data_IF_985731315930
#
_entry.id   IF_985731315930
#
_cell.length_a   1.000
_cell.length_b   1.000
_cell.length_c   1.000
_cell.angle_alpha   90.00
_cell.angle_beta   90.00
_cell.angle_gamma   90.00
#
_symmetry.space_group_name_H-M   'P 1'
#
loop_
_entity.id
_entity.type
_entity.pdbx_description
1 polymer ?
#
# COMPACT_ATOMS: atom_id res chain seq x y z
N UNK A 1 25.31 -24.04 -4.08
CA UNK A 1 23.76 -23.36 -3.88
C UNK A 1 23.21 -23.46 -2.89
N UNK A 2 23.73 -22.68 -1.46
CA UNK A 2 22.73 -22.92 -0.52
C UNK A 2 22.65 -21.56 -0.10
N UNK A 3 21.15 -21.37 -0.48
CA UNK A 3 20.26 -20.47 -0.10
C UNK A 3 20.61 -19.31 0.93
N UNK A 4 21.07 -17.80 0.26
CA UNK A 4 21.06 -16.82 1.57
C UNK A 4 19.81 -16.77 1.77
N UNK A 5 19.32 -17.06 2.91
CA UNK A 5 18.06 -16.36 4.02
C UNK A 5 17.87 -15.36 3.81
N UNK A 6 16.52 -14.82 3.55
CA UNK A 6 16.32 -13.54 3.24
C UNK A 6 16.84 -12.98 5.07
N UNK A 7 17.38 -11.59 4.14
CA UNK A 7 18.62 -10.85 5.80
C UNK A 7 16.68 -10.53 6.39
N UNK A 8 16.85 -10.44 7.91
CA UNK A 8 15.86 -10.41 8.96
C UNK A 8 15.46 -8.27 8.60
N UNK A 9 16.02 -7.88 7.75
CA UNK A 9 15.66 -6.58 7.26
C UNK A 9 14.48 -6.60 6.07
N UNK A 10 15.33 -7.44 5.16
CA UNK A 10 14.32 -7.89 4.23
C UNK A 10 12.50 -8.36 4.71
N UNK A 11 12.65 -9.78 5.54
CA UNK A 11 11.94 -9.79 5.97
C UNK A 11 10.86 -8.57 6.87
N UNK A 12 11.19 -7.92 7.35
CA UNK A 12 10.42 -6.93 8.06
C UNK A 12 10.14 -5.96 6.56
N UNK A 13 10.71 -5.68 5.69
CA UNK A 13 10.43 -4.73 4.47
C UNK A 13 9.01 -5.55 3.97
N UNK A 14 9.21 -6.64 3.96
CA UNK A 14 7.81 -7.67 3.07
C UNK A 14 6.81 -7.73 4.44
N UNK A 15 6.79 -7.57 5.17
CA UNK A 15 6.02 -7.84 5.95
C UNK A 15 5.25 -6.27 6.45
N UNK A 16 5.68 -5.56 6.31
CA UNK A 16 5.25 -3.95 6.37
C UNK A 16 4.70 -3.54 5.29
N UNK A 17 5.00 -4.35 3.75
CA UNK A 17 4.97 -3.86 2.80
C UNK A 17 3.36 -4.53 2.29
N UNK A 18 3.21 -5.90 2.95
CA UNK A 18 2.20 -6.53 3.49
C UNK A 18 0.78 -6.01 4.06
N UNK A 19 1.65 -5.14 5.53
CA UNK A 19 0.67 -4.19 5.80
C UNK A 19 -0.18 -3.30 5.19
N UNK A 20 0.40 -2.67 4.58
CA UNK A 20 0.62 -1.31 3.82
C UNK A 20 -0.52 -1.55 2.51
N UNK A 21 -0.42 -2.96 1.66
CA UNK A 21 -1.46 -3.27 0.82
C UNK A 21 -2.07 -3.46 1.77
N UNK A 22 -2.58 -4.29 2.76
CA UNK A 22 -3.71 -4.23 3.15
C UNK A 22 -4.57 -3.36 3.75
N UNK A 23 -4.04 -2.16 4.62
CA UNK A 23 -4.90 -0.74 4.49
C UNK A 23 -5.41 -0.27 3.59
N UNK A 24 -4.18 0.34 2.26
CA UNK A 24 -4.61 0.35 0.81
C UNK A 24 -6.01 -0.24 0.27
N UNK A 25 -5.71 -1.26 0.57
CA UNK A 25 -7.19 -2.10 -0.41
C UNK A 25 -8.43 -1.83 0.81
N UNK A 26 -8.59 -1.45 2.18
CA UNK A 26 -9.12 -1.23 2.98
C UNK A 26 -9.93 -0.10 2.71
N UNK A 27 -9.15 0.58 2.50
CA UNK A 27 -9.60 2.00 1.77
C UNK A 27 -9.84 2.37 0.42
N UNK A 28 -9.77 1.26 -0.12
CA UNK A 28 -10.20 1.47 -1.44
C UNK A 28 -11.96 1.07 -1.07
N UNK A 29 -11.96 -0.41 -0.61
CA UNK A 29 -13.16 -0.97 -0.30
C UNK A 29 -14.32 0.82 0.65
N UNK A 30 -13.66 1.18 1.67
CA UNK A 30 -13.96 2.22 2.23
C UNK A 30 -14.74 3.42 1.21
N UNK A 31 -13.37 4.02 0.50
CA UNK A 31 -14.13 4.62 -0.93
C UNK A 31 -15.34 4.22 -1.38
N UNK A 32 -15.06 2.85 -1.53
CA UNK A 32 -16.20 1.96 -2.81
C UNK A 32 -17.83 2.59 -2.15
N UNK A 33 -17.58 1.86 -0.45
CA UNK A 33 -18.87 1.66 0.16
C UNK A 33 -19.34 3.42 0.48
N UNK A 34 -18.51 4.68 0.72
CA UNK A 34 -19.29 5.69 0.77
C UNK A 34 -19.74 6.04 -0.68
N UNK A 35 -19.18 5.71 -2.10
CA UNK A 35 -19.30 6.12 -3.11
C UNK A 35 -20.75 5.63 -3.87
N UNK A 36 -21.27 4.16 -3.07
CA UNK A 36 -22.58 3.71 -3.59
C UNK A 36 -23.97 4.63 -2.69
N UNK A 37 -23.24 4.97 -1.10
CA UNK A 37 -24.33 5.74 -0.51
C UNK A 37 -25.61 6.84 -1.53
N UNK A 38 -26.54 7.08 -1.06
CA UNK A 38 -27.63 7.74 -1.75
C UNK A 38 -27.52 9.28 -2.09
N UNK A 39 -26.55 10.15 -0.69
CA UNK A 39 -25.60 11.17 -0.85
C UNK A 39 -24.03 10.51 -0.40
N UNK A 40 -23.26 10.39 -0.88
CA UNK A 40 -21.92 10.54 -0.95
C UNK A 40 -21.03 12.03 -0.33
N UNK A 41 -20.32 10.85 0.68
CA UNK A 41 -19.81 11.98 1.34
C UNK A 41 -18.75 12.80 0.00
N UNK A 42 -18.38 13.36 -0.46
CA UNK A 42 -17.11 13.48 -0.83
C UNK A 42 -16.34 14.31 -0.40
N UNK A 43 -16.81 14.88 0.49
CA UNK A 43 -15.14 15.76 1.37
C UNK A 43 -14.27 14.39 2.10
N UNK A 44 -14.96 13.74 2.48
CA UNK A 44 -14.78 12.07 2.82
C UNK A 44 -13.91 11.17 2.17
N UNK A 45 -14.29 11.33 0.97
CA UNK A 45 -14.17 10.02 -0.82
C UNK A 45 -12.13 11.21 -0.33
N UNK A 46 -12.33 12.30 -0.78
CA UNK A 46 -11.41 13.38 -1.59
C UNK A 46 -9.84 12.71 -0.17
N UNK A 47 -10.25 12.75 1.49
CA UNK A 47 -9.50 12.54 2.49
C UNK A 47 -8.86 11.00 2.16
N UNK A 48 -10.01 9.79 2.33
CA UNK A 48 -9.61 8.73 2.10
C UNK A 48 -8.31 8.53 0.87
N UNK A 49 -8.95 9.07 -0.49
CA UNK A 49 -8.22 9.02 -1.36
C UNK A 49 -6.81 9.60 -1.32
N UNK A 50 -6.84 10.51 -0.52
CA UNK A 50 -5.18 11.32 -0.02
C UNK A 50 -4.30 10.18 0.42
N UNK A 51 -5.19 9.72 1.43
CA UNK A 51 -4.46 8.65 2.61
C UNK A 51 -4.11 7.17 1.40
N UNK A 52 -4.88 7.06 0.55
CA UNK A 52 -4.55 6.01 -0.40
C UNK A 52 -3.55 6.25 -1.31
N UNK A 53 -3.07 7.37 -1.69
CA UNK A 53 -2.10 7.74 -2.35
C UNK A 53 -0.58 7.77 -1.25
N UNK A 54 -0.68 8.07 -0.81
CA UNK A 54 0.14 8.01 0.61
C UNK A 54 0.96 6.75 0.96
N UNK A 55 0.12 6.03 1.12
CA UNK A 55 0.26 4.31 1.46
C UNK A 55 0.70 3.36 -0.11
N UNK A 56 -0.03 4.14 -1.41
CA UNK A 56 0.41 3.63 -2.49
C UNK A 56 2.12 3.94 -2.63
N UNK A 57 2.43 5.53 -2.39
CA UNK A 57 3.97 5.84 -2.89
C UNK A 57 4.65 5.21 -1.73
N UNK A 58 4.37 5.01 -0.44
CA UNK A 58 5.20 4.16 0.58
C UNK A 58 5.49 3.05 0.30
N UNK A 59 4.23 1.94 -0.62
CA UNK A 59 4.35 0.59 -0.84
C UNK A 59 5.43 0.74 -1.74
N UNK A 60 5.50 1.74 -3.05
CA UNK A 60 6.49 1.82 -4.27
C UNK A 60 8.20 1.88 -3.81
N UNK A 61 7.97 2.60 -3.10
CA UNK A 61 9.43 3.08 -2.17
C UNK A 61 9.96 1.89 -1.66
N UNK A 62 9.19 0.93 -0.32
CA UNK A 62 9.44 -0.29 -0.39
C UNK A 62 9.56 -1.18 -0.93
N UNK A 63 9.05 -1.43 -2.43
CA UNK A 63 9.07 -2.41 -3.67
C UNK A 63 10.74 -1.90 -4.26
N UNK A 64 11.02 -0.80 -4.39
CA UNK A 64 11.95 -0.21 -4.81
C UNK A 64 13.16 -0.84 -3.93
N UNK A 65 13.58 -0.72 -2.67
CA UNK A 65 14.17 -1.67 -1.55
C UNK A 65 14.48 -2.68 -1.95
N UNK A 66 13.06 -3.57 -2.11
CA UNK A 66 13.41 -4.93 -2.42
C UNK A 66 13.75 -5.77 -3.25
N UNK A 67 13.55 -4.77 -4.23
CA UNK A 67 14.24 -4.86 -5.91
C UNK A 67 14.60 -3.54 -6.40
N UNK A 68 16.26 -3.26 -6.28
CA UNK A 68 16.87 -2.20 -6.61
C UNK A 68 16.95 -1.88 -7.95
N UNK A 69 16.21 -3.49 -9.10
CA UNK A 69 16.36 -3.52 -10.60
C UNK A 69 15.53 -3.92 -11.40
N UNK A 70 14.24 -2.84 -11.31
CA UNK A 70 13.33 -3.00 -12.44
C UNK A 70 12.80 -1.84 -13.04
N UNK A 71 13.35 -0.59 -12.97
CA UNK A 71 12.78 0.57 -13.40
C UNK A 71 14.15 1.54 -14.40
N UNK A 72 14.51 1.22 -14.90
CA UNK A 72 15.19 1.82 -16.17
C UNK A 72 14.16 1.91 -17.16
#
# INVERSE_FOLDING_TARGET
MSGEGLTGEEAAIRRRLSELQLDHNDLEVAIQAIGLSPVPDMMVIGRLKRKKLALKDEIERLKDQLTPDIIA
#
